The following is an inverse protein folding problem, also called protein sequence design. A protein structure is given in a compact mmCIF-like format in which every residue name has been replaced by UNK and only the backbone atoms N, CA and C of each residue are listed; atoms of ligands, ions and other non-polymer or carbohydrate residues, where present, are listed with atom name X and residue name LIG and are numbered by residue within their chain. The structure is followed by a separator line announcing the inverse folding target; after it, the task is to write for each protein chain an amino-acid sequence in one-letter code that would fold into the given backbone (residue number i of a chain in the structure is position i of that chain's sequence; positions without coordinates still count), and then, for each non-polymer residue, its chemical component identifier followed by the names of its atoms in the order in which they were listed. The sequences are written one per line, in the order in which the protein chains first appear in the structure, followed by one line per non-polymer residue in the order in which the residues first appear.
data_IF_949189580374
#
_entry.id   IF_949189580374
#
_cell.length_a   1.000
_cell.length_b   1.000
_cell.length_c   1.000
_cell.angle_alpha   90.00
_cell.angle_beta   90.00
_cell.angle_gamma   90.00
#
_symmetry.space_group_name_H-M   'P 1'
#
loop_
_entity.id
_entity.type
_entity.pdbx_description
1 polymer ?
#
# COMPACT_ATOMS: atom_id res chain seq x y z
N UNK A 1 -0.53 25.32 16.09
CA UNK A 1 -0.63 24.09 17.28
C UNK A 1 -0.89 22.74 15.44
N UNK A 2 -2.41 22.84 15.42
CA UNK A 2 -3.01 22.50 14.18
C UNK A 2 -2.18 22.49 12.75
N UNK A 3 -1.79 23.77 12.52
CA UNK A 3 -0.90 24.20 11.65
C UNK A 3 1.03 23.03 11.36
N UNK A 4 1.08 23.33 12.35
CA UNK A 4 2.48 22.24 12.36
C UNK A 4 2.17 20.85 12.18
N UNK A 5 1.00 20.35 12.90
CA UNK A 5 0.88 19.32 12.72
C UNK A 5 0.22 18.74 11.02
N UNK A 6 -0.56 19.44 10.72
CA UNK A 6 -0.80 19.29 9.24
C UNK A 6 0.42 19.14 8.19
N UNK A 7 1.31 20.22 8.96
CA UNK A 7 2.80 19.88 8.18
C UNK A 7 3.48 18.83 8.28
N UNK A 8 3.72 18.42 8.99
CA UNK A 8 3.97 16.89 9.57
C UNK A 8 3.42 15.83 8.53
N UNK A 9 1.76 15.68 8.83
CA UNK A 9 1.19 14.74 8.25
C UNK A 9 1.81 14.74 6.66
N UNK A 10 1.75 15.83 6.05
CA UNK A 10 2.11 16.02 4.73
C UNK A 10 3.36 15.39 4.38
N UNK A 11 4.27 15.58 5.28
CA UNK A 11 5.66 15.20 4.88
C UNK A 11 5.44 13.86 5.07
N UNK A 12 4.90 12.98 6.33
CA UNK A 12 4.60 11.74 6.54
C UNK A 12 3.97 11.18 5.15
N UNK A 13 3.20 11.33 5.07
CA UNK A 13 2.11 10.62 3.58
C UNK A 13 3.21 10.58 2.74
N UNK A 14 4.24 11.40 1.93
CA UNK A 14 4.91 11.26 1.30
C UNK A 14 5.85 10.34 1.24
N UNK A 15 6.78 10.84 2.53
CA UNK A 15 7.30 9.52 2.97
C UNK A 15 6.92 8.27 2.76
N UNK A 16 5.73 8.26 3.57
CA UNK A 16 4.93 6.37 3.53
C UNK A 16 4.99 5.90 2.33
N UNK A 17 4.59 7.13 1.25
CA UNK A 17 4.26 6.55 -0.28
C UNK A 17 5.51 6.09 -1.06
N UNK A 18 6.58 6.68 -0.89
CA UNK A 18 8.04 6.44 -1.05
C UNK A 18 8.37 5.15 -0.81
N UNK A 19 8.50 4.70 0.86
CA UNK A 19 8.98 3.65 1.71
C UNK A 19 7.91 2.50 0.96
N UNK A 20 6.60 2.46 0.62
CA UNK A 20 6.00 1.63 0.30
C UNK A 20 6.14 1.40 -1.75
N UNK A 21 6.58 2.15 -1.99
CA UNK A 21 7.25 2.10 -3.17
C UNK A 21 7.90 1.47 -3.82
N UNK A 22 8.97 1.51 -2.48
CA UNK A 22 10.26 1.08 -2.68
C UNK A 22 10.29 -0.74 -2.09
N UNK A 23 9.05 -0.59 -1.20
CA UNK A 23 8.91 -1.97 -0.75
C UNK A 23 8.14 -3.17 -2.47
N UNK A 24 7.22 -2.13 -2.69
CA UNK A 24 6.81 -2.68 -3.50
C UNK A 24 7.89 -3.61 -5.13
N UNK A 25 8.73 -2.59 -4.97
CA UNK A 25 9.79 -2.71 -6.20
C UNK A 25 10.83 -3.76 -5.31
N UNK A 26 11.19 -3.74 -4.72
CA UNK A 26 12.09 -4.85 -3.68
C UNK A 26 11.35 -6.09 -3.86
N UNK A 27 10.28 -6.28 -3.74
CA UNK A 27 9.55 -7.08 -3.07
C UNK A 27 9.11 -7.92 -5.04
N UNK A 28 9.18 -6.91 -5.68
CA UNK A 28 8.83 -7.58 -7.15
C UNK A 28 9.64 -8.34 -7.51
N UNK A 29 11.51 -7.49 -7.16
CA UNK A 29 12.45 -8.27 -7.92
C UNK A 29 12.73 -9.66 -6.93
N UNK A 30 12.14 -10.00 -5.76
CA UNK A 30 11.99 -10.91 -4.84
C UNK A 30 11.40 -12.11 -5.17
N UNK A 31 10.45 -11.55 -5.80
CA UNK A 31 9.39 -12.52 -5.81
C UNK A 31 10.16 -13.15 -7.09
N UNK A 32 10.47 -12.56 -8.36
CA UNK A 32 10.78 -13.11 -9.32
C UNK A 32 11.91 -14.54 -9.18
N UNK A 33 12.64 -14.22 -7.83
CA UNK A 33 13.94 -15.00 -7.47
C UNK A 33 13.59 -16.17 -6.91
N UNK A 34 12.20 -16.15 -5.91
CA UNK A 34 12.09 -17.05 -5.35
C UNK A 34 10.52 -17.79 -5.31
N UNK A 35 10.41 -19.09 -5.96
CA UNK A 35 8.90 -19.69 -5.84
C UNK A 35 8.17 -19.26 -4.17
N UNK A 36 8.85 -19.34 -3.48
CA UNK A 36 8.31 -19.12 -2.12
C UNK A 36 7.80 -18.06 -1.93
N UNK A 37 7.67 -16.72 -2.52
CA UNK A 37 7.41 -15.81 -2.14
C UNK A 37 6.22 -15.35 -3.51
N UNK A 38 5.70 -16.47 -4.31
CA UNK A 38 4.43 -15.80 -4.93
C UNK A 38 3.33 -15.70 -4.34
N UNK A 39 3.05 -16.25 -3.40
CA UNK A 39 1.49 -15.49 -2.38
C UNK A 39 1.97 -13.42 -2.15
N UNK A 40 3.06 -13.42 -2.23
CA UNK A 40 3.32 -12.04 -1.99
C UNK A 40 3.30 -11.34 -2.69
N UNK A 41 3.43 -11.43 -3.99
CA UNK A 41 2.96 -10.85 -5.20
C UNK A 41 1.70 -10.08 -5.47
N UNK A 42 0.13 -10.53 -4.06
CA UNK A 42 -0.99 -9.45 -4.32
C UNK A 42 -0.39 -9.21 -3.14
N UNK A 43 0.55 -8.51 -2.49
CA UNK A 43 0.80 -7.58 -1.73
C UNK A 43 1.45 -6.27 -2.58
N UNK A 44 2.07 -6.33 -3.72
CA UNK A 44 2.42 -5.21 -4.78
C UNK A 44 1.30 -4.42 -4.90
N UNK A 45 0.21 -4.61 -5.38
CA UNK A 45 -0.94 -4.17 -5.60
C UNK A 45 -1.21 -3.31 -4.33
N UNK A 46 -1.37 -4.37 -3.36
CA UNK A 46 -2.23 -3.42 -1.94
C UNK A 46 -1.04 -2.16 -2.09
N UNK A 47 0.36 -2.66 -2.16
CA UNK A 47 1.54 -1.32 -2.04
C UNK A 47 1.40 -0.13 -2.82
N UNK A 48 0.66 -0.60 -3.93
CA UNK A 48 1.04 0.18 -4.96
C UNK A 48 -0.22 1.10 -5.14
N UNK A 49 -1.49 1.04 -4.16
CA UNK A 49 -2.74 1.33 -3.77
C UNK A 49 -2.33 2.29 -2.49
N UNK A 50 -1.78 1.55 -1.84
CA UNK A 50 -0.95 2.51 -0.34
C UNK A 50 -0.56 3.72 -1.13
N UNK A 51 0.67 3.42 -1.79
CA UNK A 51 1.55 5.04 -1.88
C UNK A 51 0.58 5.79 -2.82
N UNK A 52 -0.68 5.39 -3.59
CA UNK A 52 -1.59 6.39 -4.30
C UNK A 52 -3.00 7.17 -3.05
N UNK A 53 -2.93 6.27 -2.50
CA UNK A 53 -3.54 6.63 -1.07
C UNK A 53 -2.96 7.55 -0.49
N UNK A 54 -1.70 7.42 -0.29
CA UNK A 54 -0.56 8.19 0.83
C UNK A 54 -0.83 9.74 -0.34
N UNK A 55 -0.35 9.54 -1.58
CA UNK A 55 0.14 10.47 -2.20
C UNK A 55 -1.61 11.77 -2.23
N UNK A 56 -2.63 10.87 -2.50
CA UNK A 56 -3.99 11.37 -2.65
C UNK A 56 -4.63 12.21 -1.10
N UNK A 57 -3.63 11.46 -0.17
CA UNK A 57 -3.58 12.46 1.13
C UNK A 57 -3.03 13.52 1.27
N UNK A 58 -1.52 13.50 0.50
CA UNK A 58 -0.56 14.67 0.57
C UNK A 58 -1.47 15.80 -0.16
N UNK A 59 -1.96 15.50 -1.39
CA UNK A 59 -3.06 16.16 -2.11
C UNK A 59 -3.60 17.13 -1.76
N UNK A 60 -4.77 16.18 -0.51
CA UNK A 60 -6.04 16.78 0.42
C UNK A 60 -5.71 17.82 1.12
N UNK A 61 -4.46 17.52 2.02
CA UNK A 61 -3.70 18.11 2.67
C UNK A 61 -3.31 19.67 1.98
N UNK A 62 -2.90 19.56 0.96
CA UNK A 62 -2.97 20.93 0.15
C UNK A 62 -3.90 21.54 -0.13
N UNK A 63 -5.21 21.43 0.32
CA UNK A 63 -6.66 21.86 -0.32
C UNK A 63 -6.44 21.48 -1.91
N UNK A 64 -5.99 20.77 -2.79
CA UNK A 64 -6.12 20.58 -4.04
C UNK A 64 -6.83 19.60 -4.45
N UNK A 65 -7.41 18.91 -3.59
CA UNK A 65 -8.47 17.42 -4.24
C UNK A 65 -8.98 16.89 -3.21
N UNK A 66 -10.52 16.91 -2.94
CA UNK A 66 -11.16 16.70 -2.22
C UNK A 66 -12.62 15.15 -3.07
N UNK A 67 -12.45 14.48 -2.61
CA UNK A 67 -13.29 13.23 -3.12
C UNK A 67 -13.40 12.15 -1.83
N UNK A 68 -14.75 11.95 -1.56
CA UNK A 68 -14.93 11.04 -0.67
C UNK A 68 -15.24 9.64 -1.16
N UNK A 69 -15.50 9.59 -2.52
CA UNK A 69 -15.25 8.08 -3.09
C UNK A 69 -14.05 7.52 -2.88
N UNK A 70 -12.40 7.98 -3.55
CA UNK A 70 -11.69 8.14 -3.23
C UNK A 70 -11.02 7.25 -1.79
N UNK A 71 -11.36 7.73 -0.89
CA UNK A 71 -10.96 7.59 0.59
C UNK A 71 -11.71 6.23 1.04
N UNK A 72 -12.54 5.90 0.70
CA UNK A 72 -13.39 4.58 1.22
C UNK A 72 -12.91 3.52 0.11
N UNK A 73 -12.84 3.46 -1.32
CA UNK A 73 -12.49 2.23 -2.41
C UNK A 73 -11.59 2.28 -2.23
N UNK A 74 -10.20 2.93 -2.24
CA UNK A 74 -8.98 2.39 -2.05
C UNK A 74 -8.67 1.63 -0.82
N UNK A 75 -8.80 1.96 0.48
CA UNK A 75 -8.61 1.45 1.63
C UNK A 75 -8.98 -0.02 1.49
N UNK A 76 -10.41 -0.12 1.15
CA UNK A 76 -10.98 -1.74 1.41
C UNK A 76 -10.21 -1.80 -0.28
N UNK A 77 -9.81 -1.78 -1.39
CA UNK A 77 -9.12 -2.47 -2.15
C UNK A 77 -7.37 -2.89 -1.72
N UNK A 78 -7.39 -1.70 -1.12
CA UNK A 78 -5.56 -2.64 0.14
C UNK A 78 -5.90 -3.75 1.03
N UNK A 79 -7.03 -3.25 1.88
CA UNK A 79 -7.71 -4.42 2.75
C UNK A 79 -7.76 -6.14 1.74
N UNK A 80 -8.94 -6.06 0.61
CA UNK A 80 -8.89 -7.01 -0.01
C UNK A 80 -7.58 -7.32 -0.22
N UNK A 81 -6.93 -6.98 -0.98
CA UNK A 81 -4.94 -7.57 -1.63
C UNK A 81 -4.84 -7.85 -0.55
N UNK A 82 -4.23 -7.56 0.41
CA UNK A 82 -3.93 -7.78 2.12
C UNK A 82 -4.41 -9.53 2.38
N UNK A 83 -5.84 -9.30 2.48
CA UNK A 83 -6.72 -10.68 3.25
C UNK A 83 -6.41 -11.87 1.70
N UNK A 84 -6.12 -11.59 0.50
CA UNK A 84 -5.86 -12.55 -0.60
C UNK A 84 -4.33 -13.09 -0.02
N UNK A 85 -3.29 -12.34 0.03
CA UNK A 85 -2.13 -12.52 0.04
C UNK A 85 -1.44 -13.36 1.32
N UNK A 86 -2.51 -12.80 2.16
CA UNK A 86 -2.32 -13.87 3.69
C UNK A 86 -3.15 -15.08 3.65
N UNK A 87 -4.58 -15.28 2.24
CA UNK A 87 -4.55 -16.62 2.72
C UNK A 87 -3.62 -17.15 1.70
N UNK A 88 -3.92 -16.71 0.10
CA UNK A 88 -2.68 -17.63 -0.57
C UNK A 88 -1.32 -17.83 0.35
N UNK A 89 -0.14 -17.19 1.15
CA UNK A 89 0.42 -17.40 2.20
C UNK A 89 0.28 -18.58 2.94
N UNK A 90 -0.62 -18.79 3.76
CA UNK A 90 -1.38 -19.81 4.47
C UNK A 90 -1.58 -21.00 3.54
N UNK A 91 -2.25 -20.73 2.56
CA UNK A 91 -2.31 -22.41 1.79
C UNK A 91 -1.24 -22.56 1.40
N UNK A 92 -0.25 -21.77 1.32
CA UNK A 92 1.35 -22.36 0.89
C UNK A 92 2.16 -22.68 2.15
N UNK A 93 2.03 -22.15 3.04
CA UNK A 93 2.86 -22.62 4.57
C UNK A 93 2.10 -24.26 4.34
N UNK A 94 0.78 -24.39 4.46
CA UNK A 94 0.13 -25.86 4.79
C UNK A 94 0.62 -26.97 3.66
N UNK A 95 1.41 -26.37 2.71
CA UNK A 95 1.56 -27.50 1.48
C UNK A 95 0.35 -27.31 0.83
N UNK A 96 -0.71 -26.70 0.22
CA UNK A 96 -1.79 -26.89 -0.28
C UNK A 96 -1.63 -26.31 -1.61
N UNK A 97 -0.46 -25.49 -2.26
CA UNK A 97 -0.42 -25.18 -2.54
C UNK A 97 1.48 -25.02 -3.45
#
# INVERSE_FOLDING_TARGET
MVEYLEGILKIANIFLAIVAGVIAATLWKASKRRSDLRPWLFLIPALLLFMVQEILGALRAFQRFESLFFTHIIPTGILAFLIIALVLQLLANEGKL
#
